data_IF_999472736840
#
_entry.id   IF_999472736840
#
_cell.length_a   1.000
_cell.length_b   1.000
_cell.length_c   1.000
_cell.angle_alpha   90.00
_cell.angle_beta   90.00
_cell.angle_gamma   90.00
#
_symmetry.space_group_name_H-M   'P 1'
#
loop_
_entity.id
_entity.type
_entity.pdbx_description
1 polymer ?
#
# COMPACT_ATOMS: atom_id res chain seq x y z
N UNK A 1 3.04 -11.58 15.00
CA UNK A 1 4.34 -10.97 15.12
C UNK A 1 5.12 -11.40 14.27
N UNK A 2 5.67 -10.64 13.24
CA UNK A 2 6.78 -10.95 12.82
C UNK A 2 8.34 -10.02 12.67
N UNK A 3 9.14 -10.99 12.19
CA UNK A 3 10.43 -9.95 12.48
C UNK A 3 11.25 -10.26 11.60
N UNK A 4 12.29 -9.26 11.09
CA UNK A 4 12.49 -9.54 9.88
C UNK A 4 14.43 -8.56 9.67
N UNK A 5 15.73 -9.17 9.68
CA UNK A 5 16.72 -8.74 9.80
C UNK A 5 17.83 -8.91 8.81
N UNK A 6 18.81 -7.93 8.50
CA UNK A 6 19.81 -8.23 7.74
C UNK A 6 20.93 -8.10 7.99
N UNK A 7 21.59 -9.40 8.16
CA UNK A 7 22.98 -9.45 9.24
C UNK A 7 22.06 -9.13 10.92
N UNK A 8 23.24 -8.01 11.46
CA UNK A 8 22.68 -7.16 12.77
C UNK A 8 21.96 -6.36 12.53
N UNK A 9 21.30 -5.97 11.39
CA UNK A 9 20.16 -5.17 11.22
C UNK A 9 18.79 -5.64 11.33
N UNK A 10 17.69 -4.93 12.27
CA UNK A 10 16.98 -5.16 12.70
C UNK A 10 15.44 -4.33 11.82
N UNK A 11 15.52 -4.50 10.51
CA UNK A 11 13.95 -3.56 10.16
C UNK A 11 13.05 -3.81 10.40
N UNK A 12 12.19 -5.12 11.02
CA UNK A 12 10.90 -4.89 11.79
C UNK A 12 11.54 -6.23 12.81
N UNK A 13 10.79 -5.24 13.65
CA UNK A 13 10.51 -6.12 15.46
C UNK A 13 9.26 -6.61 15.72
N UNK A 14 8.63 -7.52 15.90
CA UNK A 14 7.22 -8.33 16.23
C UNK A 14 6.08 -7.70 15.69
N UNK A 15 6.27 -7.00 14.24
CA UNK A 15 5.37 -6.14 13.71
C UNK A 15 3.61 -7.63 14.02
N UNK A 16 2.99 -6.89 14.27
CA UNK A 16 1.25 -7.92 13.51
C UNK A 16 0.59 -6.69 12.63
N UNK A 17 0.05 -7.55 11.66
CA UNK A 17 -0.54 -6.82 10.43
C UNK A 17 -1.71 -8.11 10.00
N UNK A 18 -2.53 -7.80 9.93
CA UNK A 18 -4.11 -8.15 10.02
C UNK A 18 -4.42 -7.30 9.09
N UNK A 19 -4.74 -8.55 7.49
CA UNK A 19 -5.51 -7.82 6.28
C UNK A 19 -6.93 -8.87 6.04
N UNK A 20 -7.71 -7.95 5.98
CA UNK A 20 -9.13 -8.46 5.45
C UNK A 20 -9.02 -9.38 4.38
N UNK A 21 -10.23 -9.75 4.32
CA UNK A 21 -10.88 -10.47 2.75
C UNK A 21 -11.69 -9.17 1.86
N UNK A 22 -10.66 -9.14 0.79
CA UNK A 22 -11.17 -8.15 0.16
C UNK A 22 -11.03 -7.22 0.42
N UNK A 23 -10.07 -6.50 1.22
CA UNK A 23 -10.12 -5.07 1.45
C UNK A 23 -8.42 -4.45 0.90
N UNK A 24 -8.18 -3.66 0.33
CA UNK A 24 -7.15 -2.77 -0.32
C UNK A 24 -6.72 -1.96 1.31
N UNK A 25 -5.31 -2.70 1.81
CA UNK A 25 -4.61 -2.43 2.76
C UNK A 25 -3.47 -1.48 2.20
N UNK A 26 -3.27 0.37 2.37
CA UNK A 26 -2.12 1.21 2.26
C UNK A 26 -0.87 0.46 3.17
N UNK A 27 0.40 0.58 2.85
CA UNK A 27 1.16 0.77 3.67
C UNK A 27 2.02 2.05 3.41
N UNK A 28 1.52 2.94 4.48
CA UNK A 28 2.52 4.18 4.18
C UNK A 28 3.08 4.76 5.23
N UNK A 29 4.10 5.55 4.24
CA UNK A 29 5.28 5.79 5.79
C UNK A 29 6.75 6.44 4.91
N UNK A 30 7.50 7.06 5.70
CA UNK A 30 8.74 7.66 5.07
C UNK A 30 9.74 6.73 3.97
N UNK A 31 10.79 6.74 3.58
CA UNK A 31 11.74 5.94 2.53
C UNK A 31 12.25 5.28 3.71
N UNK A 32 12.87 3.97 3.40
CA UNK A 32 13.36 3.07 4.68
C UNK A 32 12.21 2.49 5.93
N UNK A 33 11.21 3.03 6.09
CA UNK A 33 10.69 2.40 7.15
C UNK A 33 10.21 0.63 7.17
N UNK A 34 10.73 0.26 6.22
CA UNK A 34 10.37 -1.29 5.96
C UNK A 34 9.05 -1.82 5.10
N UNK A 35 8.57 -0.92 4.34
CA UNK A 35 7.02 -1.56 3.74
C UNK A 35 7.92 -2.47 3.00
N UNK A 36 8.45 -2.10 1.53
CA UNK A 36 8.95 -3.19 0.93
C UNK A 36 9.25 -4.03 1.20
N UNK A 37 10.56 -4.04 2.31
CA UNK A 37 10.49 -5.17 3.35
C UNK A 37 9.47 -6.40 3.80
N UNK A 38 8.42 -5.30 4.18
CA UNK A 38 6.99 -6.29 4.59
C UNK A 38 6.65 -7.06 3.84
N UNK A 39 6.01 -6.33 2.49
CA UNK A 39 5.82 -6.84 0.90
C UNK A 39 6.35 -7.86 0.42
N UNK A 40 7.59 -8.14 0.55
CA UNK A 40 8.53 -9.18 0.02
C UNK A 40 8.46 -10.27 0.72
N UNK A 41 8.40 -10.02 2.24
CA UNK A 41 8.17 -10.93 3.33
C UNK A 41 7.12 -11.81 3.25
N UNK A 42 5.76 -10.85 2.48
CA UNK A 42 4.57 -11.45 2.54
C UNK A 42 4.73 -12.32 1.55
N UNK A 43 5.07 -11.69 0.64
CA UNK A 43 5.49 -12.68 -1.45
C UNK A 43 6.15 -13.79 -1.11
N UNK A 44 7.08 -13.99 0.25
CA UNK A 44 8.18 -14.91 0.36
C UNK A 44 9.28 -14.66 -0.44
N UNK A 45 9.84 -14.02 -0.96
CA UNK A 45 10.60 -13.28 -1.28
C UNK A 45 11.71 -13.33 -0.24
N UNK A 46 11.46 -12.66 0.88
CA UNK A 46 12.46 -12.57 2.23
C UNK A 46 11.57 -14.11 3.01
N UNK A 47 12.24 -14.48 3.47
CA UNK A 47 11.76 -15.23 4.93
C UNK A 47 11.94 -14.58 5.82
N UNK A 48 11.34 -14.92 6.77
CA UNK A 48 10.73 -14.21 8.63
C UNK A 48 12.17 -15.16 9.38
N UNK A 49 12.42 -14.49 10.05
CA UNK A 49 13.59 -14.23 10.98
C UNK A 49 13.04 -14.32 12.28
N UNK A 50 11.86 -14.51 12.46
CA UNK A 50 10.74 -14.59 13.50
C UNK A 50 9.33 -14.61 13.40
N UNK A 51 8.21 -15.04 14.17
CA UNK A 51 7.10 -14.98 14.02
C UNK A 51 6.40 -15.42 12.44
N UNK A 52 5.19 -15.18 12.14
CA UNK A 52 4.47 -15.97 11.06
C UNK A 52 3.96 -15.02 10.38
N UNK A 53 3.69 -16.10 9.19
CA UNK A 53 2.66 -15.31 8.06
C UNK A 53 1.50 -15.80 7.87
N UNK A 54 0.80 -15.77 7.96
CA UNK A 54 -0.24 -16.52 7.72
C UNK A 54 -1.67 -16.27 6.52
N UNK A 55 -1.91 -17.12 5.59
CA UNK A 55 -2.87 -16.62 4.81
C UNK A 55 -4.06 -17.94 5.23
N UNK A 56 -5.55 -17.03 5.42
CA UNK A 56 -6.31 -17.52 6.56
C UNK A 56 -5.60 -18.14 7.05
N UNK A 57 -5.74 -20.05 7.67
CA UNK A 57 -5.19 -20.83 8.74
C UNK A 57 -4.30 -21.33 8.20
N UNK A 58 -3.70 -21.17 6.76
CA UNK A 58 -2.63 -21.34 6.42
C UNK A 58 -1.22 -20.97 6.85
N UNK A 59 0.05 -21.86 7.43
CA UNK A 59 1.55 -20.87 7.64
C UNK A 59 2.04 -20.96 6.37
N UNK A 60 2.42 -19.86 5.82
CA UNK A 60 3.13 -19.66 4.54
C UNK A 60 4.74 -19.22 4.84
N UNK A 61 4.76 -18.76 6.26
CA UNK A 61 6.29 -18.47 6.56
C UNK A 61 7.72 -19.12 5.85
N UNK A 62 7.37 -20.55 5.76
CA UNK A 62 9.08 -21.85 5.58
C UNK A 62 8.45 -21.90 3.62
N UNK A 63 7.10 -20.99 2.90
CA UNK A 63 6.59 -21.49 1.80
C UNK A 63 7.62 -20.63 0.43
N UNK A 64 8.31 -21.45 -0.23
CA UNK A 64 8.80 -19.92 -1.08
C UNK A 64 7.86 -19.22 -2.21
N UNK A 65 8.34 -17.99 -3.01
CA UNK A 65 7.03 -17.16 -3.35
C UNK A 65 6.71 -18.05 -4.55
N UNK A 66 7.24 -18.69 -5.40
CA UNK A 66 6.40 -19.36 -6.38
C UNK A 66 5.32 -20.41 -5.95
N UNK A 67 5.29 -20.91 -5.00
CA UNK A 67 4.30 -21.75 -4.19
C UNK A 67 3.65 -21.11 -3.31
N UNK A 68 3.48 -19.98 -3.20
CA UNK A 68 2.52 -18.80 -2.50
C UNK A 68 1.50 -18.37 -3.62
N UNK A 69 0.29 -18.31 -2.67
CA UNK A 69 -0.69 -17.95 -3.93
C UNK A 69 -0.89 -16.33 -4.25
N UNK A 70 0.14 -15.37 -4.51
CA UNK A 70 0.42 -13.92 -4.57
C UNK A 70 0.16 -13.71 -6.37
N UNK A 71 0.16 -12.61 -6.12
CA UNK A 71 0.56 -11.43 -7.52
C UNK A 71 1.43 -10.39 -6.95
N UNK A 72 2.40 -10.37 -7.66
CA UNK A 72 3.25 -9.02 -7.23
C UNK A 72 3.47 -8.37 -8.66
N UNK A 73 2.92 -6.88 -8.53
CA UNK A 73 3.50 -5.89 -9.36
C UNK A 73 4.86 -5.10 -9.03
N UNK A 74 5.25 -4.98 -9.20
CA UNK A 74 6.93 -4.06 -9.17
C UNK A 74 6.84 -2.93 -9.46
N UNK A 75 7.42 -2.24 -8.61
CA UNK A 75 7.86 -0.31 -9.09
C UNK A 75 8.31 -0.37 -10.48
N UNK A 76 9.15 -1.12 -11.09
CA UNK A 76 9.52 -1.29 -12.30
C UNK A 76 8.58 -2.31 -13.46
N UNK A 77 7.41 -2.75 -13.02
CA UNK A 77 6.95 -3.37 -13.43
C UNK A 77 7.45 -5.08 -13.94
N UNK A 78 8.63 -4.82 -14.36
CA UNK A 78 9.43 -6.25 -14.39
C UNK A 78 8.79 -7.15 -15.46
N UNK A 79 8.60 -6.36 -16.32
CA UNK A 79 8.03 -6.64 -17.64
C UNK A 79 9.22 -7.84 -18.23
N UNK A 80 9.29 -8.45 -19.18
CA UNK A 80 9.94 -9.74 -19.76
C UNK A 80 10.47 -8.77 -21.32
N UNK A 81 11.37 -8.41 -21.44
CA UNK A 81 11.73 -7.28 -22.66
C UNK A 81 11.61 -8.18 -24.25
N UNK A 82 11.74 -9.22 -23.93
CA UNK A 82 11.53 -10.09 -25.03
C UNK A 82 10.86 -11.14 -25.63
N UNK A 83 9.78 -10.60 -24.91
CA UNK A 83 8.14 -11.03 -24.54
C UNK A 83 7.38 -10.06 -25.27
N UNK A 84 6.24 -10.97 -26.27
CA UNK A 84 5.12 -10.09 -26.15
C UNK A 84 3.93 -9.87 -25.02
N UNK A 85 3.41 -8.88 -24.83
CA UNK A 85 2.24 -8.74 -23.91
C UNK A 85 1.74 -10.35 -23.50
N UNK A 86 1.34 -10.98 -25.16
CA UNK A 86 0.86 -12.22 -24.62
C UNK A 86 1.29 -12.95 -23.82
N UNK A 87 2.83 -12.83 -24.16
CA UNK A 87 3.89 -13.93 -23.55
C UNK A 87 3.74 -13.51 -21.89
N UNK A 88 4.32 -12.27 -21.67
CA UNK A 88 4.21 -12.36 -20.13
C UNK A 88 3.01 -12.32 -19.56
N UNK A 89 1.84 -11.75 -20.22
CA UNK A 89 0.89 -12.29 -19.43
C UNK A 89 0.19 -13.88 -19.20
N UNK A 90 0.91 -14.45 -20.02
CA UNK A 90 0.77 -16.15 -20.44
C UNK A 90 1.94 -16.71 -19.46
N UNK A 91 3.20 -16.07 -18.86
CA UNK A 91 4.03 -16.49 -18.53
C UNK A 91 4.18 -17.50 -16.85
N UNK A 92 3.39 -16.61 -15.92
CA UNK A 92 2.67 -18.01 -14.94
C UNK A 92 2.15 -19.30 -15.24
N UNK A 93 1.49 -18.99 -16.48
CA UNK A 93 0.46 -20.04 -16.53
C UNK A 93 1.20 -21.44 -17.33
N UNK A 94 2.28 -20.88 -18.37
CA UNK A 94 3.40 -21.61 -18.90
C UNK A 94 3.54 -22.25 -17.72
N UNK A 95 5.01 -21.92 -17.20
CA UNK A 95 5.46 -21.87 -15.88
C UNK A 95 4.32 -23.24 -15.35
N UNK A 96 3.61 -23.28 -14.89
CA UNK A 96 2.09 -24.29 -14.34
C UNK A 96 2.25 -25.97 -15.54
N UNK A 97 2.70 -25.16 -16.09
CA UNK A 97 2.30 -26.33 -17.31
C UNK A 97 0.47 -26.21 -17.94
N UNK A 98 0.26 -25.33 -18.37
CA UNK A 98 -1.64 -25.23 -18.05
C UNK A 98 -1.29 -25.25 -19.78
N UNK A 99 -2.53 -26.00 -20.08
CA UNK A 99 -3.22 -26.38 -21.99
C UNK A 99 -2.77 -24.96 -22.76
N UNK A 100 -2.53 -25.11 -24.25
CA UNK A 100 -2.26 -23.56 -25.21
C UNK A 100 -3.18 -23.27 -24.95
N UNK A 101 -4.81 -23.64 -24.86
CA UNK A 101 -6.11 -23.46 -25.28
C UNK A 101 -6.24 -22.38 -23.58
N UNK A 102 -6.63 -23.32 -22.66
CA UNK A 102 -6.71 -22.49 -21.07
C UNK A 102 -5.65 -21.53 -20.96
N UNK A 103 -4.38 -21.23 -21.80
CA UNK A 103 -3.79 -20.46 -21.54
C UNK A 103 -4.48 -18.77 -22.43
N UNK A 104 -4.81 -19.48 -23.60
CA UNK A 104 -5.32 -18.31 -24.04
C UNK A 104 -6.36 -17.59 -23.92
N UNK A 105 -7.79 -18.88 -22.89
CA UNK A 105 -8.82 -18.04 -22.61
C UNK A 105 -8.27 -17.21 -21.80
N UNK A 106 -7.66 -17.62 -20.90
CA UNK A 106 -7.30 -16.66 -19.50
C UNK A 106 -6.54 -15.47 -19.71
N UNK A 107 -5.78 -15.60 -20.88
CA UNK A 107 -5.12 -14.60 -21.20
C UNK A 107 -6.20 -13.27 -21.94
N UNK A 108 -7.10 -13.82 -22.68
CA UNK A 108 -8.13 -12.82 -23.38
C UNK A 108 -9.16 -12.44 -21.65
N UNK A 109 -9.49 -13.06 -20.88
CA UNK A 109 -10.48 -12.41 -20.04
C UNK A 109 -9.33 -11.65 -19.10
N UNK A 110 -8.06 -12.09 -19.02
CA UNK A 110 -8.19 -10.48 -18.02
C UNK A 110 -7.56 -9.55 -18.66
N UNK A 111 -7.09 -9.90 -20.36
CA UNK A 111 -6.29 -8.54 -21.18
C UNK A 111 -7.77 -7.68 -21.82
N UNK A 112 -9.00 -8.06 -21.56
CA UNK A 112 -9.96 -7.12 -21.55
C UNK A 112 -10.38 -6.82 -20.41
N UNK A 113 -10.47 -7.53 -18.93
CA UNK A 113 -10.69 -6.98 -17.73
C UNK A 113 -9.72 -5.85 -17.19
N UNK A 114 -8.37 -5.45 -18.13
CA UNK A 114 -7.33 -4.48 -17.93
C UNK A 114 -6.95 -3.30 -19.48
N UNK A 115 -8.02 -3.86 -20.19
CA UNK A 115 -8.44 -2.97 -21.52
C UNK A 115 -6.91 -3.30 -22.48
N UNK A 116 -6.75 -3.99 -22.62
CA UNK A 116 -4.68 -4.19 -23.17
C UNK A 116 -5.41 -5.09 -24.08
N UNK A 117 -6.72 -6.00 -25.10
CA UNK A 117 -6.67 -6.86 -25.84
C UNK A 117 -5.78 -6.65 -26.96
N UNK A 118 -6.03 -5.18 -27.33
CA UNK A 118 -5.08 -5.08 -29.05
C UNK A 118 -4.08 -4.77 -28.73
N UNK A 119 -3.63 -4.70 -27.56
CA UNK A 119 -2.18 -5.12 -27.28
C UNK A 119 -1.03 -6.16 -27.49
N UNK A 120 -1.83 -7.28 -27.48
CA UNK A 120 -1.31 -8.84 -26.99
C UNK A 120 -0.02 -9.18 -27.37
N UNK A 121 0.30 -8.50 -29.15
CA UNK A 121 1.01 -8.93 -29.81
C UNK A 121 2.15 -7.17 -29.85
N UNK A 122 2.12 -6.85 -28.76
CA UNK A 122 3.32 -5.68 -29.20
C UNK A 122 4.30 -6.14 -28.06
N UNK A 123 5.43 -5.72 -28.04
CA UNK A 123 6.69 -5.88 -26.96
C UNK A 123 6.32 -4.67 -25.43
N UNK A 124 7.01 -4.63 -24.98
CA UNK A 124 7.15 -3.75 -23.75
C UNK A 124 7.96 -2.50 -24.20
N UNK A 125 8.68 -2.32 -25.33
CA UNK A 125 9.37 -1.07 -25.90
C UNK A 125 8.30 -0.38 -26.44
N UNK A 126 7.07 -1.15 -26.67
CA UNK A 126 5.56 -0.42 -27.60
C UNK A 126 5.10 -0.05 -27.27
N UNK A 127 5.14 0.11 -25.66
CA UNK A 127 3.93 0.42 -24.90
C UNK A 127 4.14 1.70 -23.77
N UNK A 128 3.53 2.69 -23.47
CA UNK A 128 3.49 3.78 -22.97
C UNK A 128 3.47 3.22 -21.63
N UNK A 129 3.95 3.64 -20.28
CA UNK A 129 4.24 3.60 -18.97
C UNK A 129 3.46 3.11 -18.10
N UNK A 130 1.61 3.49 -18.55
CA UNK A 130 0.28 2.90 -18.13
C UNK A 130 0.17 1.83 -18.70
N UNK A 131 0.34 1.47 -19.92
CA UNK A 131 -0.06 0.36 -20.73
C UNK A 131 0.87 -0.75 -20.42
N UNK A 132 2.12 -0.46 -19.99
CA UNK A 132 2.96 -1.43 -19.25
C UNK A 132 2.71 -1.89 -17.81
N UNK A 133 1.94 -0.47 -16.92
CA UNK A 133 1.47 -1.34 -15.87
C UNK A 133 0.54 -2.04 -16.17
N UNK A 134 -0.60 -1.29 -16.82
CA UNK A 134 -1.69 -2.77 -16.90
C UNK A 134 -1.10 -3.92 -17.41
N UNK A 135 -0.12 -4.28 -17.96
CA UNK A 135 0.52 -5.62 -18.57
C UNK A 135 0.84 -6.31 -17.36
N UNK A 136 1.40 -5.41 -16.59
CA UNK A 136 2.05 -6.27 -15.13
C UNK A 136 0.62 -6.63 -14.04
N UNK A 137 -0.32 -5.59 -14.12
CA UNK A 137 -1.39 -6.23 -13.74
C UNK A 137 -2.04 -7.18 -13.77
N UNK A 138 -2.14 -7.59 -15.06
CA UNK A 138 -2.92 -8.67 -15.83
C UNK A 138 -1.82 -10.35 -15.36
N UNK A 139 -0.51 -9.56 -15.68
CA UNK A 139 0.28 -10.67 -15.44
C UNK A 139 0.50 -11.65 -13.86
N UNK A 140 0.05 -10.25 -13.24
CA UNK A 140 -0.07 -10.53 -11.44
C UNK A 140 -1.39 -11.03 -11.40
N UNK A 141 -2.65 -10.95 -12.12
CA UNK A 141 -3.93 -11.76 -11.76
C UNK A 141 -4.37 -12.74 -12.45
N UNK A 142 -3.64 -13.37 -13.48
CA UNK A 142 -4.23 -13.83 -14.24
C UNK A 142 -3.92 -15.44 -13.69
N UNK A 143 -3.35 -15.89 -12.84
CA UNK A 143 -3.96 -16.65 -11.90
C UNK A 143 -4.57 -17.01 -10.87
N UNK A 144 -5.12 -15.96 -10.93
CA UNK A 144 -6.40 -15.38 -9.81
C UNK A 144 -6.01 -15.60 -8.47
N UNK A 145 -4.79 -14.59 -7.87
CA UNK A 145 -4.44 -15.38 -6.13
C UNK A 145 -4.99 -14.52 -5.24
N UNK A 146 -4.41 -14.70 -4.28
CA UNK A 146 -5.51 -15.12 -3.19
C UNK A 146 -4.95 -13.52 -2.50
N UNK A 147 -4.15 -13.17 -3.13
CA UNK A 147 -3.94 -11.76 -2.58
C UNK A 147 -3.17 -10.79 -3.97
N UNK A 148 -3.04 -9.74 -4.07
CA UNK A 148 -2.59 -8.70 -4.80
C UNK A 148 -1.76 -7.53 -4.48
N UNK A 149 -0.46 -7.77 -4.16
CA UNK A 149 0.99 -6.85 -3.71
C UNK A 149 1.50 -5.62 -4.76
N UNK A 150 1.45 -4.81 -4.46
CA UNK A 150 1.75 -3.93 -5.13
C UNK A 150 2.55 -2.71 -4.56
N UNK A 151 3.67 -2.92 -5.02
CA UNK A 151 5.00 -1.81 -4.76
C UNK A 151 5.29 -0.56 -5.15
N UNK A 152 4.84 0.60 -4.88
CA UNK A 152 4.98 1.67 -5.86
C UNK A 152 4.50 1.30 -6.82
N UNK A 153 3.25 1.38 -7.09
CA UNK A 153 3.12 0.76 -8.43
C UNK A 153 2.88 1.85 -9.44
N UNK A 154 2.67 3.25 -9.02
CA UNK A 154 2.27 4.19 -9.76
C UNK A 154 3.78 5.49 -9.89
N UNK A 155 4.96 5.10 -9.06
CA UNK A 155 5.91 5.75 -9.07
C UNK A 155 6.35 6.52 -10.52
N UNK A 156 6.24 5.36 -10.98
CA UNK A 156 6.97 6.26 -12.56
C UNK A 156 6.14 6.85 -13.65
N UNK A 157 5.22 7.11 -13.28
CA UNK A 157 3.85 7.67 -14.53
C UNK A 157 3.90 9.34 -13.94
N UNK A 158 3.58 9.86 -14.86
CA UNK A 158 3.28 11.18 -14.78
C UNK A 158 1.92 11.43 -13.84
N UNK A 159 1.86 12.73 -13.81
CA UNK A 159 0.83 13.15 -12.74
C UNK A 159 -1.11 12.78 -13.62
N UNK A 160 -0.84 13.00 -14.64
CA UNK A 160 -2.18 12.80 -15.28
C UNK A 160 -2.80 11.18 -15.00
N UNK A 161 -1.69 10.40 -15.90
CA UNK A 161 -1.80 8.87 -16.20
C UNK A 161 -1.78 8.37 -14.84
N UNK A 162 -0.95 8.90 -13.21
CA UNK A 162 -1.05 8.57 -11.92
C UNK A 162 -2.51 8.26 -12.03
N UNK A 163 -3.40 9.85 -12.12
CA UNK A 163 -4.88 9.66 -11.84
C UNK A 163 -5.67 8.91 -11.86
N UNK A 164 -5.16 8.39 -13.23
CA UNK A 164 -6.16 7.46 -14.14
C UNK A 164 -6.22 6.28 -13.70
N UNK A 165 -4.63 5.55 -13.33
CA UNK A 165 -4.74 4.61 -13.03
C UNK A 165 -4.78 4.32 -11.78
N UNK A 166 -4.71 5.00 -10.34
CA UNK A 166 -5.51 4.77 -9.30
C UNK A 166 -6.67 4.25 -9.20
N UNK A 167 -7.96 5.12 -9.85
CA UNK A 167 -8.98 4.95 -10.32
C UNK A 167 -9.20 3.03 -11.08
N UNK A 168 -8.09 3.13 -12.17
CA UNK A 168 -8.08 1.32 -12.65
C UNK A 168 -8.28 0.96 -11.74
N UNK A 169 -6.80 0.65 -11.15
CA UNK A 169 -6.30 0.03 -9.96
C UNK A 169 -7.71 -0.87 -9.00
N UNK A 170 -7.90 0.34 -8.69
CA UNK A 170 -9.22 0.06 -7.49
C UNK A 170 -9.88 0.05 -7.86
N UNK A 171 -10.76 -0.44 -9.22
CA UNK A 171 -11.90 -0.65 -10.31
C UNK A 171 -11.71 -2.09 -10.27
N UNK A 172 -10.13 -2.46 -10.81
CA UNK A 172 -10.02 -3.92 -10.99
C UNK A 172 -10.14 -4.43 -9.31
N UNK A 173 -9.93 -4.15 -8.40
CA UNK A 173 -9.31 -4.65 -6.74
C UNK A 173 -10.95 -4.76 -6.96
N UNK A 174 -11.79 -4.42 -6.66
CA UNK A 174 -13.21 -4.38 -6.54
C UNK A 174 -14.12 -5.07 -7.27
N UNK A 175 -13.69 -5.16 -8.86
CA UNK A 175 -14.68 -6.02 -9.68
C UNK A 175 -14.18 -7.36 -9.27
N UNK A 176 -12.53 -7.98 -9.58
CA UNK A 176 -12.07 -9.19 -8.28
C UNK A 176 -12.52 -9.56 -7.20
N UNK A 177 -12.82 -8.25 -6.12
CA UNK A 177 -12.63 -8.91 -5.04
C UNK A 177 -11.39 -9.02 -4.19
N UNK A 178 -10.38 -9.18 -4.73
CA UNK A 178 -9.08 -9.36 -4.41
C UNK A 178 -8.59 -8.40 -2.97
N UNK A 179 -8.20 -9.56 -2.44
CA UNK A 179 -7.42 -8.66 -0.89
C UNK A 179 -6.16 -8.15 -1.58
N UNK A 180 -5.66 -7.16 -1.50
CA UNK A 180 -4.46 -6.30 -2.07
C UNK A 180 -3.96 -5.31 -0.71
N UNK A 181 -2.50 -5.36 -0.98
CA UNK A 181 -1.91 -4.75 -0.29
C UNK A 181 -1.33 -3.64 -1.24
N UNK A 182 -0.97 -2.67 -1.18
CA UNK A 182 -0.58 -1.26 -1.51
C UNK A 182 0.72 -0.60 -0.79
N UNK A 183 2.10 -0.55 -1.12
CA UNK A 183 2.74 -0.14 -0.80
C UNK A 183 3.06 1.15 -1.49
N UNK A 184 2.93 2.45 -0.38
CA UNK A 184 3.53 3.59 -1.37
C UNK A 184 4.38 4.68 -0.36
N UNK A 185 4.96 5.85 -0.75
CA UNK A 185 5.11 6.58 -0.44
C UNK A 185 4.12 7.88 -0.39
N UNK A 186 3.12 7.61 -1.12
CA UNK A 186 2.36 9.41 -1.89
C UNK A 186 0.75 8.68 -0.95
N UNK A 187 0.46 9.68 -0.07
CA UNK A 187 -0.48 9.95 0.99
C UNK A 187 -1.88 10.04 0.22
N UNK A 188 -2.07 10.30 -1.26
CA UNK A 188 -3.41 10.60 -1.83
C UNK A 188 -3.24 9.55 -2.58
N UNK A 189 -2.50 8.55 -2.93
CA UNK A 189 -2.92 6.89 -3.20
C UNK A 189 -3.29 6.41 -1.94
N UNK A 190 -2.74 6.58 -1.53
CA UNK A 190 -2.92 5.53 0.47
C UNK A 190 -4.67 5.88 0.48
N UNK A 191 -4.91 7.70 0.33
CA UNK A 191 -6.07 7.94 1.05
C UNK A 191 -7.07 7.31 -0.09
N UNK A 192 -6.93 7.71 -0.69
CA UNK A 192 -7.83 7.46 -2.60
C UNK A 192 -8.32 6.08 -2.33
N UNK A 193 -7.21 5.01 -2.71
CA UNK A 193 -7.04 3.73 -3.10
C UNK A 193 -7.58 3.00 -1.82
N UNK A 194 -7.33 3.15 -0.39
CA UNK A 194 -7.22 1.52 0.39
C UNK A 194 -8.83 2.17 0.92
N UNK A 195 -9.08 0.99 1.42
CA UNK A 195 -10.41 0.84 2.68
C UNK A 195 -9.64 0.94 4.29
N UNK A 196 -8.26 0.69 4.55
CA UNK A 196 -7.51 0.84 5.38
C UNK A 196 -6.03 1.51 5.14
N UNK A 197 -5.24 2.18 6.15
CA UNK A 197 -3.99 2.80 6.26
C UNK A 197 -3.46 2.25 7.35
N UNK A 198 -2.63 1.59 6.41
CA UNK A 198 -1.15 1.46 8.21
C UNK A 198 0.18 2.11 8.16
N UNK A 199 -0.02 3.22 8.27
CA UNK A 199 1.27 3.96 8.59
C UNK A 199 2.39 3.88 9.51
N UNK A 200 3.31 3.31 8.67
CA UNK A 200 4.85 2.97 9.34
C UNK A 200 5.86 3.54 9.83
N UNK A 201 6.27 3.92 10.69
CA UNK A 201 7.78 4.20 10.83
C UNK A 201 8.35 3.11 11.52
N UNK A 202 9.98 3.47 11.32
CA UNK A 202 11.16 2.88 11.72
C UNK A 202 10.85 1.51 12.63
N UNK A 203 10.45 0.84 10.91
CA UNK A 203 9.68 -1.03 11.42
C UNK A 203 8.53 -1.19 12.19
N UNK A 204 7.99 -0.09 12.26
CA UNK A 204 6.54 -0.44 13.48
C UNK A 204 5.57 -0.01 12.56
N UNK A 205 4.60 -0.47 13.21
CA UNK A 205 3.56 -0.11 12.66
C UNK A 205 2.83 1.45 13.70
N UNK A 206 2.39 2.74 13.36
CA UNK A 206 2.28 3.51 14.50
C UNK A 206 0.57 3.49 14.66
N UNK A 207 -0.64 2.86 13.33
CA UNK A 207 -1.59 3.26 13.65
C UNK A 207 -2.27 2.54 11.99
N UNK A 208 -3.08 1.68 12.20
CA UNK A 208 -4.12 1.16 11.52
C UNK A 208 -5.89 2.09 11.27
N UNK A 209 -6.36 2.46 10.33
CA UNK A 209 -7.27 2.89 10.61
C UNK A 209 -8.22 3.12 9.26
N UNK A 210 -8.98 3.65 9.00
CA UNK A 210 -10.07 3.63 7.24
C UNK A 210 -9.02 5.40 7.22
N UNK A 211 -9.02 5.94 6.07
CA UNK A 211 -8.69 7.11 5.56
C UNK A 211 -9.25 8.44 6.19
N UNK A 212 -10.72 8.21 6.63
CA UNK A 212 -11.42 9.50 7.34
C UNK A 212 -11.12 9.09 8.51
N UNK A 213 -10.88 7.94 9.20
CA UNK A 213 -10.04 8.24 11.08
C UNK A 213 -8.47 8.19 11.00
N UNK A 214 -7.54 7.74 10.04
CA UNK A 214 -6.74 8.25 10.40
C UNK A 214 -6.19 9.74 9.93
N UNK A 215 -6.96 10.70 9.32
CA UNK A 215 -6.95 12.10 9.41
C UNK A 215 -7.43 13.06 10.32
N UNK A 216 -8.57 12.35 11.07
CA UNK A 216 -9.32 13.19 11.72
C UNK A 216 -9.00 12.92 13.29
N UNK A 217 -8.40 11.57 13.65
CA UNK A 217 -8.49 10.73 14.70
C UNK A 217 -6.73 10.30 15.03
N UNK A 218 -5.86 11.47 14.33
CA UNK A 218 -4.26 10.53 14.34
C UNK A 218 -3.94 10.30 15.70
N UNK A 219 -3.26 9.19 16.15
CA UNK A 219 -2.99 8.85 17.25
C UNK A 219 -2.39 9.51 18.15
N UNK A 220 -0.74 9.86 17.14
CA UNK A 220 0.12 10.98 17.48
C UNK A 220 0.48 12.12 16.97
N UNK A 221 1.59 13.37 16.90
CA UNK A 221 1.71 14.45 16.41
C UNK A 221 2.84 14.02 14.93
N UNK A 222 3.25 12.90 14.96
CA UNK A 222 4.02 11.69 13.51
C UNK A 222 2.77 11.87 12.84
N UNK A 223 1.93 11.41 13.18
CA UNK A 223 0.72 10.14 11.89
C UNK A 223 -0.15 12.04 11.56
N UNK A 224 -0.51 12.67 12.46
CA UNK A 224 -1.15 14.05 12.34
C UNK A 224 0.33 14.80 11.01
N UNK A 225 1.03 14.62 11.81
CA UNK A 225 2.02 15.68 10.47
C UNK A 225 2.58 14.82 9.22
N UNK A 226 2.24 13.78 9.12
CA UNK A 226 2.46 12.95 7.67
C UNK A 226 1.61 12.59 7.04
N UNK A 227 0.02 12.98 7.25
CA UNK A 227 -1.12 13.32 6.77
C UNK A 227 -1.47 14.89 6.11
N UNK A 228 -2.06 14.82 5.18
CA UNK A 228 -2.23 16.49 4.55
C UNK A 228 -1.33 17.02 3.72
N UNK A 229 -2.25 18.00 2.27
CA UNK A 229 -0.98 19.02 1.92
C UNK A 229 -1.92 19.71 1.48
N UNK A 230 -2.17 21.30 2.07
CA UNK A 230 -0.69 21.38 3.26
C UNK A 230 -0.22 20.39 4.85
N UNK A 231 0.82 20.40 5.17
CA UNK A 231 0.31 19.61 6.55
C UNK A 231 0.23 20.31 7.24
N UNK A 232 0.01 19.57 8.86
CA UNK A 232 -0.98 20.32 9.90
C UNK A 232 0.31 21.38 10.28
N UNK A 233 0.10 22.31 11.05
CA UNK A 233 0.34 23.13 11.65
C UNK A 233 0.86 22.82 13.18
N UNK A 234 1.66 22.78 13.89
CA UNK A 234 1.79 22.81 15.19
C UNK A 234 2.13 24.02 15.78
N UNK A 235 1.29 24.71 17.03
CA UNK A 235 1.27 25.34 17.89
C UNK A 235 1.98 24.88 19.40
N UNK A 236 2.82 25.90 19.99
CA UNK A 236 2.94 25.47 21.41
C UNK A 236 1.80 26.23 22.01
N UNK A 237 1.54 25.58 23.13
CA UNK A 237 0.10 26.36 23.86
C UNK A 237 -0.02 25.85 25.56
N UNK A 238 -0.58 26.79 26.02
CA UNK A 238 -1.01 26.21 27.78
C UNK A 238 -2.51 26.47 28.07
N UNK A 239 -2.59 25.60 28.67
CA UNK A 239 -3.99 25.86 29.15
C UNK A 239 -4.11 26.75 30.40
N UNK A 240 -4.62 28.19 30.13
CA UNK A 240 -4.77 29.39 31.14
C UNK A 240 -6.77 29.27 31.34
N UNK A 241 -7.19 29.47 32.25
CA UNK A 241 -8.46 29.60 32.71
C UNK A 241 -9.54 29.08 31.90
N UNK A 242 -9.23 27.75 31.93
CA UNK A 242 -9.82 26.76 31.39
C UNK A 242 -9.97 27.03 29.68
N UNK A 243 -9.37 27.33 29.00
CA UNK A 243 -8.89 28.01 27.39
C UNK A 243 -7.68 27.57 27.05
N UNK A 244 -7.48 27.30 25.44
CA UNK A 244 -5.88 27.17 25.22
C UNK A 244 -5.67 28.36 24.93
N UNK A 245 -3.99 28.81 25.80
CA UNK A 245 -3.70 29.96 25.18
C UNK A 245 -2.37 29.49 24.41
N UNK A 246 -1.89 30.62 23.16
CA UNK A 246 -1.44 30.58 22.46
C UNK A 246 -0.82 31.91 21.96
N UNK A 247 0.85 31.99 21.76
CA UNK A 247 1.31 33.12 21.73
C UNK A 247 1.29 34.05 22.94
N UNK A 248 1.40 33.29 24.12
CA UNK A 248 1.45 34.46 25.61
C UNK A 248 -0.12 35.11 26.05
N UNK A 249 -1.00 34.52 25.42
CA UNK A 249 -2.31 34.88 25.94
C UNK A 249 -3.00 36.15 24.39
N UNK A 250 -2.15 35.89 23.30
CA UNK A 250 -2.55 36.66 21.91
C UNK A 250 -3.82 35.93 21.40
N UNK A 251 -3.53 35.05 21.52
CA UNK A 251 -4.98 34.11 20.55
C UNK A 251 -4.98 32.69 21.79
N UNK A 252 -6.90 32.59 21.71
CA UNK A 252 -7.39 31.91 23.05
C UNK A 252 -8.13 31.24 22.33
N UNK A 253 -8.30 30.03 22.48
CA UNK A 253 -9.24 28.77 21.87
C UNK A 253 -10.05 28.18 22.87
N UNK A 254 -11.33 27.79 22.10
CA UNK A 254 -12.06 26.72 23.65
C UNK A 254 -11.55 25.35 23.00
N UNK A 255 -11.71 24.30 24.76
CA UNK A 255 -11.16 22.91 23.98
C UNK A 255 -11.97 22.17 23.08
N UNK A 256 -11.85 21.41 22.19
CA UNK A 256 -12.60 20.30 21.55
C UNK A 256 -12.70 19.02 22.09
N UNK A 257 -14.28 19.13 22.25
CA UNK A 257 -15.15 17.90 23.45
C UNK A 257 -14.47 17.82 24.39
N UNK A 258 -14.97 17.41 26.01
CA UNK A 258 -14.67 16.66 26.67
C UNK A 258 -12.81 16.75 27.34
N UNK A 259 -12.30 17.14 27.02
CA UNK A 259 -11.05 16.78 27.46
C UNK A 259 -10.99 18.49 28.04
N UNK A 260 -10.62 18.32 29.37
CA UNK A 260 -10.01 19.66 29.83
C UNK A 260 -8.36 19.62 30.46
N UNK A 261 -7.54 19.14 30.20
CA UNK A 261 -6.61 19.23 31.06
C UNK A 261 -6.61 20.60 31.99
N UNK A 262 -5.52 20.23 33.37
CA UNK A 262 -5.62 21.31 34.49
C UNK A 262 -4.97 22.46 33.86
N UNK A 263 -5.13 23.25 34.71
CA UNK A 263 -4.24 24.77 34.39
C UNK A 263 -3.06 24.66 34.53
N UNK A 264 -2.22 25.11 33.51
CA UNK A 264 -0.95 25.11 33.58
C UNK A 264 -0.34 24.31 32.60
N UNK A 265 -0.94 23.00 32.02
CA UNK A 265 -0.79 22.29 31.15
C UNK A 265 -0.11 22.47 30.28
N UNK A 266 1.22 22.34 29.69
CA UNK A 266 1.65 22.58 28.29
C UNK A 266 1.32 21.16 27.09
N UNK A 267 0.51 22.10 26.36
CA UNK A 267 -0.16 21.22 24.95
C UNK A 267 0.68 21.41 23.19
N UNK A 268 0.40 21.13 22.66
CA UNK A 268 0.44 21.28 21.06
C UNK A 268 -0.90 21.22 21.09
N UNK A 269 -1.04 22.21 20.28
CA UNK A 269 -2.11 22.46 19.19
C UNK A 269 -1.92 22.40 17.65
N UNK A 270 -2.49 21.31 16.86
CA UNK A 270 -2.45 20.87 15.62
C UNK A 270 -3.49 21.60 14.99
N UNK A 271 -3.20 22.45 14.49
CA UNK A 271 -4.14 23.17 13.05
C UNK A 271 -4.23 22.65 11.98
N UNK A 272 -5.43 21.90 11.13
CA UNK A 272 -4.82 21.93 9.70
C UNK A 272 -5.76 22.96 8.88
N UNK A 273 -4.79 23.30 7.48
CA UNK A 273 -5.19 24.17 6.97
C UNK A 273 -6.58 24.50 5.95
N UNK A 274 -7.52 23.34 6.17
CA UNK A 274 -9.03 23.77 5.53
C UNK A 274 -9.88 23.62 6.78
#
# INVERSE_FOLDING_TARGET
>A
DFTKRFGDVTVIEKMNLKIREGEMLALLGPSGCGKTTTLFTICGIHRVDGGRVLFGEKDVSRIPAQQRDVGVVFQSYALYPHMSVFENIAFPLTVRKETKNTIREKVAEIAELVHIGELLERRPEQLSGGQQQRVALARALVRKPGILLLDEPLANLDAKLRLEMRSEIRRIQLETGISAVLVTHDQVEAMSMSDRIAIMKEGEILQVASPTEMYQQPVNDFVAGFLGNPPIAFLDAQVKNEKIDVLNGKIQFDFPRNTKPSNGTKIRLGIRPE
#
